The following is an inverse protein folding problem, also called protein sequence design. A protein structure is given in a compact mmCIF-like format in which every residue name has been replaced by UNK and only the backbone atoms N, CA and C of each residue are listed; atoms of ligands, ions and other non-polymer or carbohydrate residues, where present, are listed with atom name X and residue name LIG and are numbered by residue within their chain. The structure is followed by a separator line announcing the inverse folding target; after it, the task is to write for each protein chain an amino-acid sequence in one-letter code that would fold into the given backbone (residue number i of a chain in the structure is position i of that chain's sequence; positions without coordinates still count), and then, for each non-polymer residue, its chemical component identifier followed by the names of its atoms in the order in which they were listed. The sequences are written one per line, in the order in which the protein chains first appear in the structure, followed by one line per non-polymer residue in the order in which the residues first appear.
data_IF_910723566813
#
_entry.id   IF_910723566813
#
_cell.length_a   1.000
_cell.length_b   1.000
_cell.length_c   1.000
_cell.angle_alpha   90.00
_cell.angle_beta   90.00
_cell.angle_gamma   90.00
#
_symmetry.space_group_name_H-M   'P 1'
#
loop_
_entity.id
_entity.type
_entity.pdbx_description
1 polymer ?
#
# COMPACT_ATOMS: atom_id res chain seq x y z
N UNK A 1 -35.91 -24.35 14.52
CA UNK A 1 -34.96 -24.76 14.62
C UNK A 1 -33.97 -24.56 15.52
N UNK A 2 -33.09 -25.64 16.20
CA UNK A 2 -32.01 -25.69 17.19
C UNK A 2 -30.63 -26.20 16.84
N UNK A 3 -29.58 -25.09 17.25
CA UNK A 3 -28.22 -25.95 16.87
C UNK A 3 -28.06 -26.49 18.74
N UNK A 4 -27.00 -27.65 18.22
CA UNK A 4 -27.16 -28.40 19.67
C UNK A 4 -25.81 -28.68 19.76
N UNK A 5 -24.95 -28.36 20.81
CA UNK A 5 -23.75 -29.00 21.13
C UNK A 5 -23.80 -30.10 21.86
N UNK A 6 -23.00 -30.91 21.49
CA UNK A 6 -22.39 -32.45 22.28
C UNK A 6 -21.43 -32.55 22.45
N UNK A 7 -21.07 -32.40 24.43
CA UNK A 7 -19.81 -33.07 24.84
C UNK A 7 -19.42 -34.70 24.78
N UNK A 8 -18.08 -34.76 23.49
CA UNK A 8 -17.98 -35.56 23.32
C UNK A 8 -17.44 -36.69 24.88
N UNK A 9 -16.90 -36.44 25.79
CA UNK A 9 -16.55 -37.31 26.79
C UNK A 9 -17.91 -37.69 27.75
N UNK A 10 -18.73 -36.61 27.77
CA UNK A 10 -19.73 -36.91 28.62
C UNK A 10 -21.11 -37.99 27.64
N UNK A 11 -21.42 -37.19 26.69
CA UNK A 11 -22.95 -37.24 25.86
C UNK A 11 -23.26 -36.45 26.31
N UNK A 12 -23.26 -35.13 26.82
CA UNK A 12 -23.87 -33.87 27.53
C UNK A 12 -24.38 -33.38 26.12
N UNK A 13 -25.51 -33.07 25.69
CA UNK A 13 -26.51 -32.26 25.05
C UNK A 13 -27.01 -30.86 25.13
N UNK A 14 -26.42 -30.16 25.28
CA UNK A 14 -26.72 -28.57 25.34
C UNK A 14 -27.58 -27.79 23.99
N UNK A 15 -28.03 -26.95 24.35
CA UNK A 15 -28.73 -26.34 23.24
C UNK A 15 -27.62 -24.29 23.18
N UNK A 16 -27.12 -24.33 22.27
CA UNK A 16 -25.95 -23.47 21.96
C UNK A 16 -26.81 -22.13 21.44
N UNK A 17 -27.77 -22.32 20.12
CA UNK A 17 -28.64 -21.03 19.62
C UNK A 17 -29.56 -21.76 18.99
N UNK A 18 -31.09 -21.29 19.15
CA UNK A 18 -32.50 -21.76 18.57
C UNK A 18 -33.25 -21.71 19.23
N UNK A 19 -34.08 -20.65 18.80
CA UNK A 19 -35.41 -20.86 20.03
C UNK A 19 -36.29 -22.29 19.67
N UNK A 20 -36.19 -22.91 18.66
CA UNK A 20 -36.86 -24.13 18.06
C UNK A 20 -38.19 -23.93 17.30
N UNK A 21 -38.55 -22.43 17.09
CA UNK A 21 -39.46 -22.23 16.38
C UNK A 21 -38.62 -21.84 14.95
N UNK A 22 -39.41 -22.03 13.75
CA UNK A 22 -39.13 -21.38 12.41
C UNK A 22 -39.01 -19.59 11.95
N UNK A 23 -37.93 -18.91 11.80
CA UNK A 23 -37.57 -17.85 11.84
C UNK A 23 -36.29 -17.30 11.34
N UNK A 24 -36.10 -16.79 11.15
CA UNK A 24 -34.91 -15.81 10.80
C UNK A 24 -34.08 -14.82 11.94
N UNK A 25 -35.07 -14.51 13.07
CA UNK A 25 -34.03 -13.63 13.95
C UNK A 25 -32.66 -14.04 14.15
N UNK A 26 -32.09 -12.93 14.04
CA UNK A 26 -30.51 -12.57 14.98
C UNK A 26 -30.68 -12.29 16.71
N UNK A 27 -29.99 -13.03 17.32
CA UNK A 27 -30.09 -13.00 18.80
C UNK A 27 -28.75 -13.96 19.68
N UNK A 28 -28.92 -14.05 21.29
CA UNK A 28 -28.40 -14.92 21.59
C UNK A 28 -29.25 -15.77 22.20
N UNK A 29 -28.86 -17.39 22.05
CA UNK A 29 -29.15 -18.48 22.87
C UNK A 29 -30.61 -18.77 21.78
N UNK A 30 -31.78 -18.79 22.57
CA UNK A 30 -33.20 -18.96 22.79
C UNK A 30 -33.59 -18.13 21.68
N UNK A 31 -32.95 -16.95 21.91
CA UNK A 31 -33.84 -15.79 20.87
C UNK A 31 -32.99 -15.66 19.70
N UNK A 32 -32.49 -16.04 19.25
CA UNK A 32 -32.21 -16.64 18.07
C UNK A 32 -33.23 -17.50 16.94
N UNK A 33 -33.61 -17.74 16.03
CA UNK A 33 -34.53 -18.00 14.72
C UNK A 33 -33.20 -18.69 13.83
N UNK A 34 -34.12 -20.13 13.16
CA UNK A 34 -33.56 -20.55 12.18
C UNK A 34 -34.46 -21.34 11.57
N UNK A 35 -34.62 -21.30 9.78
CA UNK A 35 -35.38 -22.40 9.17
C UNK A 35 -34.71 -23.66 8.60
N UNK A 36 -34.69 -24.82 9.18
CA UNK A 36 -33.82 -25.90 8.21
C UNK A 36 -32.71 -25.33 8.27
N UNK A 37 -31.91 -25.44 9.47
CA UNK A 37 -30.49 -25.18 9.32
C UNK A 37 -29.67 -26.76 8.83
N UNK A 38 -29.22 -26.52 7.83
CA UNK A 38 -28.89 -27.82 7.18
C UNK A 38 -27.13 -28.28 7.39
N UNK A 39 -26.10 -27.14 6.66
CA UNK A 39 -24.56 -27.52 6.80
C UNK A 39 -23.86 -26.14 7.85
N UNK A 40 -23.26 -27.22 8.38
CA UNK A 40 -22.25 -26.17 9.60
C UNK A 40 -20.46 -26.73 9.51
N UNK A 41 -20.01 -25.64 9.40
CA UNK A 41 -18.37 -25.54 9.47
C UNK A 41 -17.89 -24.70 10.90
N UNK A 42 -16.86 -25.07 11.50
CA UNK A 42 -16.31 -24.18 12.48
C UNK A 42 -15.27 -23.70 11.78
N UNK A 43 -15.07 -22.21 12.80
CA UNK A 43 -13.81 -21.63 12.60
C UNK A 43 -12.42 -22.28 12.59
N UNK A 44 -11.21 -21.87 11.84
CA UNK A 44 -10.21 -22.24 12.06
C UNK A 44 -9.74 -22.40 14.05
N UNK A 45 -9.60 -21.34 14.30
CA UNK A 45 -9.83 -21.02 15.67
C UNK A 45 -10.73 -21.75 17.13
N UNK A 46 -12.19 -22.33 16.63
CA UNK A 46 -13.12 -22.69 16.93
C UNK A 46 -13.88 -22.01 17.84
N UNK A 47 -13.69 -20.66 17.34
CA UNK A 47 -14.72 -19.54 18.09
C UNK A 47 -16.09 -19.59 17.63
N UNK A 48 -15.88 -19.97 16.23
CA UNK A 48 -17.37 -19.00 15.41
C UNK A 48 -17.70 -20.99 14.87
N UNK A 49 -19.27 -21.04 14.82
CA UNK A 49 -19.84 -21.76 13.74
C UNK A 49 -20.71 -21.15 12.62
N UNK A 50 -20.42 -21.38 11.57
CA UNK A 50 -21.07 -21.21 10.20
C UNK A 50 -22.53 -22.16 10.07
N UNK A 51 -23.24 -21.30 9.71
CA UNK A 51 -24.48 -22.51 9.48
C UNK A 51 -25.41 -22.06 8.41
N UNK A 52 -25.77 -22.70 7.07
CA UNK A 52 -26.20 -22.58 6.18
C UNK A 52 -27.94 -22.62 6.46
N UNK A 53 -28.52 -21.90 6.75
CA UNK A 53 -29.85 -21.46 7.15
C UNK A 53 -30.78 -21.59 5.87
N UNK A 54 -31.13 -23.02 5.26
CA UNK A 54 -31.42 -23.30 3.87
C UNK A 54 -32.84 -22.48 3.61
N UNK A 55 -33.86 -22.88 4.47
CA UNK A 55 -35.26 -22.36 4.12
C UNK A 55 -35.32 -20.26 4.44
N UNK A 56 -34.19 -19.80 4.75
CA UNK A 56 -33.94 -18.49 4.95
C UNK A 56 -33.27 -17.95 3.87
N UNK A 57 -32.04 -18.83 2.96
CA UNK A 57 -31.16 -18.16 2.39
C UNK A 57 -30.03 -17.31 2.58
N UNK A 58 -29.75 -17.74 4.10
CA UNK A 58 -28.94 -16.97 4.67
C UNK A 58 -27.48 -17.89 5.24
N UNK A 59 -26.63 -17.43 5.16
CA UNK A 59 -25.82 -17.95 6.19
C UNK A 59 -25.13 -16.74 7.61
N UNK A 60 -25.46 -17.84 8.87
CA UNK A 60 -24.98 -17.25 9.61
C UNK A 60 -24.18 -17.76 10.31
N UNK A 61 -23.68 -16.76 11.49
CA UNK A 61 -22.36 -17.20 12.22
C UNK A 61 -23.12 -17.32 13.72
N UNK A 62 -22.58 -18.18 14.23
CA UNK A 62 -23.06 -18.34 15.06
C UNK A 62 -21.32 -18.16 16.46
N UNK A 63 -21.33 -17.57 17.53
CA UNK A 63 -20.16 -17.46 18.60
C UNK A 63 -20.90 -18.52 19.63
N UNK A 64 -19.40 -19.42 19.60
CA UNK A 64 -19.71 -20.30 20.49
C UNK A 64 -19.29 -20.48 21.55
N UNK A 65 -18.79 -19.14 22.65
CA UNK A 65 -18.61 -18.90 23.41
C UNK A 65 -20.33 -17.95 24.03
N UNK A 66 -20.86 -17.66 23.58
CA UNK A 66 -22.15 -16.87 23.95
C UNK A 66 -23.26 -17.26 23.40
N UNK A 67 -23.20 -18.04 22.41
CA UNK A 67 -24.65 -18.33 21.24
C UNK A 67 -25.03 -17.22 20.54
N UNK A 68 -24.59 -16.00 20.62
CA UNK A 68 -24.74 -14.94 19.64
C UNK A 68 -24.77 -15.58 18.22
N UNK A 69 -25.59 -15.47 17.40
CA UNK A 69 -26.65 -15.35 15.82
C UNK A 69 -25.85 -14.07 15.35
N UNK A 70 -25.53 -14.11 14.16
CA UNK A 70 -25.36 -13.03 13.16
C UNK A 70 -25.91 -13.48 12.09
N UNK A 71 -26.13 -12.46 11.13
CA UNK A 71 -26.21 -12.85 9.42
C UNK A 71 -24.97 -12.75 8.79
N UNK A 72 -24.15 -13.35 8.33
CA UNK A 72 -23.22 -12.84 7.71
C UNK A 72 -23.11 -12.76 6.36
N UNK A 73 -24.24 -13.62 5.38
CA UNK A 73 -24.62 -13.17 3.87
C UNK A 73 -25.98 -14.13 3.58
N UNK A 74 -26.76 -13.40 2.95
CA UNK A 74 -27.75 -13.42 2.23
C UNK A 74 -29.49 -12.82 2.79
N UNK A 75 -29.64 -11.94 1.75
CA UNK A 75 -30.89 -10.97 2.46
C UNK A 75 -32.20 -11.93 2.56
N UNK A 76 -32.02 -13.44 2.70
CA UNK A 76 -33.46 -14.16 2.49
C UNK A 76 -34.48 -13.79 1.66
N UNK A 77 -34.27 -13.59 0.17
CA UNK A 77 -34.71 -13.63 -0.68
C UNK A 77 -34.06 -14.77 -1.26
N UNK A 78 -34.60 -15.68 -1.48
CA UNK A 78 -34.16 -16.76 -2.92
C UNK A 78 -33.65 -16.07 -4.42
N UNK A 79 -32.51 -16.43 -4.94
CA UNK A 79 -31.70 -15.87 -5.91
C UNK A 79 -30.49 -16.04 -5.68
N UNK A 80 -30.09 -15.64 -7.03
CA UNK A 80 -28.20 -16.03 -7.32
C UNK A 80 -27.60 -15.14 -7.48
N UNK A 81 -28.14 -13.45 -7.19
CA UNK A 81 -27.10 -12.27 -7.20
C UNK A 81 -26.24 -12.14 -6.19
N UNK A 82 -25.12 -11.76 -7.08
CA UNK A 82 -23.53 -11.63 -6.17
C UNK A 82 -23.91 -9.98 -5.14
N UNK A 83 -23.11 -10.46 -4.25
CA UNK A 83 -23.23 -9.32 -3.17
C UNK A 83 -22.34 -9.45 -1.60
N UNK A 84 -22.38 -8.19 -1.49
CA UNK A 84 -21.71 -8.29 0.01
C UNK A 84 -23.03 -8.33 1.35
N UNK A 85 -22.94 -8.90 2.38
CA UNK A 85 -23.62 -9.37 3.27
C UNK A 85 -25.49 -9.82 2.91
N UNK A 86 -25.96 -8.89 3.33
CA UNK A 86 -27.29 -8.84 2.86
C UNK A 86 -28.02 -8.39 1.72
N UNK A 87 -26.93 -8.09 0.91
CA UNK A 87 -27.30 -7.61 -0.72
C UNK A 87 -26.84 -8.99 -1.53
N UNK A 88 -26.07 -10.46 -0.93
CA UNK A 88 -25.85 -11.40 -1.84
C UNK A 88 -27.14 -12.38 -1.84
N UNK A 89 -28.09 -12.84 -2.53
CA UNK A 89 -28.82 -13.62 -2.37
C UNK A 89 -28.69 -15.19 -2.85
N UNK A 90 -28.75 -16.25 -2.03
CA UNK A 90 -28.63 -17.55 -2.20
C UNK A 90 -30.11 -18.56 -2.69
N UNK A 91 -29.35 -19.62 -3.15
CA UNK A 91 -31.08 -20.85 -3.14
C UNK A 91 -30.88 -21.59 -2.95
N UNK A 92 -31.21 -21.79 -1.60
CA UNK A 92 -31.03 -23.27 -0.47
C UNK A 92 -29.97 -23.23 -0.58
N UNK A 93 -29.60 -22.64 0.54
CA UNK A 93 -27.44 -23.12 0.41
C UNK A 93 -27.60 -24.20 1.86
N UNK A 94 -27.19 -24.93 1.33
CA UNK A 94 -26.68 -26.66 2.06
C UNK A 94 -25.47 -26.98 2.81
N UNK A 95 -24.49 -27.04 1.45
CA UNK A 95 -22.76 -27.37 1.80
C UNK A 95 -22.32 -26.28 2.44
N UNK A 96 -21.39 -26.44 3.71
CA UNK A 96 -20.15 -25.34 3.76
C UNK A 96 -19.25 -25.63 4.56
N UNK A 97 -17.99 -24.96 3.75
CA UNK A 97 -16.88 -25.44 4.11
C UNK A 97 -16.31 -24.13 4.61
N UNK A 98 -14.93 -23.93 5.14
CA UNK A 98 -14.32 -22.34 6.02
C UNK A 98 -12.42 -23.23 5.46
N UNK A 99 -11.94 -21.71 4.99
CA UNK A 99 -11.15 -22.17 4.57
C UNK A 99 -9.83 -22.21 5.66
N UNK A 100 -8.83 -22.71 5.46
CA UNK A 100 -7.85 -22.99 6.41
C UNK A 100 -7.23 -21.88 7.47
N UNK A 101 -7.41 -20.78 6.91
CA UNK A 101 -7.21 -19.31 7.74
C UNK A 101 -8.05 -18.36 8.10
N UNK A 102 -9.52 -19.05 8.24
CA UNK A 102 -10.67 -18.61 8.12
C UNK A 102 -11.20 -17.34 7.60
N UNK A 103 -10.53 -16.53 6.38
CA UNK A 103 -11.15 -15.73 5.92
C UNK A 103 -12.32 -15.38 4.99
N UNK A 104 -13.06 -17.66 4.09
CA UNK A 104 -13.37 -17.74 3.43
C UNK A 104 -14.18 -18.47 3.59
N UNK A 105 -15.31 -18.61 3.14
CA UNK A 105 -16.30 -19.98 3.31
C UNK A 105 -16.92 -20.00 1.50
N UNK A 106 -16.81 -21.54 1.41
CA UNK A 106 -17.58 -22.16 0.52
C UNK A 106 -18.59 -22.87 0.95
N UNK A 107 -19.90 -22.41 0.30
CA UNK A 107 -20.72 -22.52 -0.07
C UNK A 107 -21.58 -22.95 -1.30
N UNK A 108 -22.15 -24.77 -1.01
CA UNK A 108 -22.86 -24.88 -2.00
C UNK A 108 -24.20 -24.91 -1.87
N UNK A 109 -25.04 -24.11 -2.92
CA UNK A 109 -26.67 -23.98 -3.17
C UNK A 109 -26.63 -24.71 -4.36
N UNK A 110 -28.36 -24.52 -4.34
CA UNK A 110 -28.81 -24.81 -5.69
C UNK A 110 -28.45 -24.55 -6.98
N UNK A 111 -28.12 -23.46 -6.86
CA UNK A 111 -27.75 -22.14 -7.98
C UNK A 111 -26.13 -22.48 -8.22
N UNK A 112 -25.44 -23.43 -7.43
CA UNK A 112 -24.32 -23.82 -7.97
C UNK A 112 -23.15 -23.17 -6.32
N UNK A 113 -21.31 -23.00 -6.59
CA UNK A 113 -20.84 -22.92 -5.86
C UNK A 113 -20.27 -21.61 -5.32
N UNK A 114 -20.58 -20.81 -4.10
CA UNK A 114 -20.27 -19.36 -3.78
C UNK A 114 -19.01 -19.53 -2.98
N UNK A 115 -18.59 -18.17 -3.38
CA UNK A 115 -17.38 -17.99 -2.07
C UNK A 115 -18.30 -16.62 -1.03
N UNK A 116 -17.91 -16.73 0.24
CA UNK A 116 -18.25 -15.62 0.94
C UNK A 116 -17.19 -15.03 1.76
N UNK A 117 -16.73 -13.85 1.93
CA UNK A 117 -15.11 -13.43 2.61
C UNK A 117 -16.17 -13.34 3.97
N UNK A 118 -15.46 -13.46 5.11
CA UNK A 118 -15.85 -13.44 6.24
C UNK A 118 -14.86 -12.67 7.18
N UNK A 119 -14.25 -12.78 7.23
CA UNK A 119 -12.93 -11.65 7.64
C UNK A 119 -12.82 -10.32 6.66
N UNK A 120 -12.86 -9.22 7.13
CA UNK A 120 -12.88 -7.68 6.86
C UNK A 120 -10.76 -8.39 6.69
N UNK A 121 -10.18 -7.95 5.73
CA UNK A 121 -9.06 -8.60 5.49
C UNK A 121 -8.25 -7.76 6.52
N UNK A 122 -7.10 -8.31 7.11
CA UNK A 122 -6.10 -7.80 8.23
C UNK A 122 -5.77 -6.54 7.74
N UNK A 123 -5.70 -5.79 8.92
CA UNK A 123 -5.43 -4.17 8.93
C UNK A 123 -3.79 -4.25 7.85
N UNK A 124 -3.70 -4.14 6.82
CA UNK A 124 -2.33 -4.47 6.07
C UNK A 124 -1.19 -3.75 7.40
N UNK A 125 -0.03 -4.39 7.21
CA UNK A 125 1.09 -4.07 7.75
C UNK A 125 1.42 -2.53 7.88
N UNK A 126 1.54 -2.08 9.19
CA UNK A 126 1.54 -0.93 9.42
C UNK A 126 3.22 -0.70 9.42
N UNK A 127 4.00 -0.31 8.38
CA UNK A 127 5.31 0.42 8.25
C UNK A 127 5.43 0.78 9.77
N UNK A 128 6.59 0.55 10.81
CA UNK A 128 7.21 1.75 11.52
C UNK A 128 7.01 3.14 10.71
N UNK A 129 6.98 4.25 11.23
CA UNK A 129 7.04 5.43 10.56
C UNK A 129 8.81 5.91 10.31
N UNK A 130 9.13 6.20 9.54
CA UNK A 130 10.36 6.90 8.64
C UNK A 130 10.88 7.65 9.53
N UNK A 131 12.13 7.06 10.47
CA UNK A 131 12.96 7.99 11.40
C UNK A 131 13.93 8.82 10.74
N UNK A 132 13.35 9.71 10.67
CA UNK A 132 14.84 10.98 10.02
C UNK A 132 15.49 11.38 11.10
N UNK A 133 17.08 10.96 11.41
CA UNK A 133 18.38 11.70 12.32
C UNK A 133 17.97 12.95 12.28
N UNK A 134 18.33 13.57 13.70
CA UNK A 134 18.65 15.47 13.79
C UNK A 134 19.71 15.50 12.41
N UNK A 135 19.23 16.88 12.56
CA UNK A 135 21.04 17.62 11.33
C UNK A 135 22.32 17.45 12.13
N UNK A 136 23.32 16.56 11.20
CA UNK A 136 24.75 16.37 11.44
C UNK A 136 25.54 17.96 10.97
N UNK A 137 24.96 18.69 10.49
CA UNK A 137 25.58 19.78 9.85
C UNK A 137 26.85 20.75 10.93
N UNK A 138 26.14 20.70 12.05
CA UNK A 138 27.46 21.33 13.30
C UNK A 138 28.74 20.59 13.50
N UNK A 139 28.17 19.20 13.29
CA UNK A 139 29.64 18.07 13.20
C UNK A 139 30.12 17.96 12.00
N UNK A 140 29.20 18.53 11.24
CA UNK A 140 30.45 18.15 9.91
C UNK A 140 31.36 19.09 9.65
N UNK A 141 30.66 20.59 10.43
CA UNK A 141 31.64 21.41 9.89
C UNK A 141 32.90 21.93 11.11
N UNK A 142 32.79 20.65 12.36
CA UNK A 142 33.51 20.91 13.21
C UNK A 142 34.97 19.83 12.15
N UNK A 143 34.32 18.87 11.44
CA UNK A 143 35.27 18.44 10.77
C UNK A 143 36.55 19.31 9.58
N UNK A 144 35.56 20.49 9.31
CA UNK A 144 36.45 20.82 8.10
C UNK A 144 37.65 21.75 8.51
N UNK A 145 37.72 22.09 10.35
CA UNK A 145 38.58 22.76 10.91
C UNK A 145 39.86 21.98 11.08
N UNK A 146 41.11 22.22 9.94
CA UNK A 146 42.49 21.90 10.70
C UNK A 146 42.49 20.79 9.95
N UNK A 147 41.62 20.12 9.33
CA UNK A 147 41.56 18.57 8.04
C UNK A 147 42.21 19.32 7.00
N UNK A 148 43.60 19.10 7.01
CA UNK A 148 44.72 19.40 6.04
C UNK A 148 45.07 18.55 4.40
N UNK A 149 43.66 17.05 4.94
CA UNK A 149 43.08 16.05 3.89
C UNK A 149 41.95 16.90 3.05
N UNK A 150 41.56 17.69 3.47
CA UNK A 150 40.17 18.72 2.44
C UNK A 150 40.91 19.60 1.32
N UNK A 151 40.39 19.52 0.30
CA UNK A 151 40.69 20.79 -0.29
C UNK A 151 40.93 21.94 0.02
N UNK A 152 41.43 23.00 -0.21
CA UNK A 152 40.71 24.37 -0.37
C UNK A 152 40.29 25.00 -1.34
N UNK A 153 39.84 26.06 -1.22
CA UNK A 153 38.82 26.88 -2.12
C UNK A 153 37.26 26.76 -3.03
N UNK A 154 36.75 27.02 -3.57
CA UNK A 154 35.80 26.88 -4.06
C UNK A 154 35.55 26.17 -5.57
N UNK A 155 34.55 25.64 -5.92
CA UNK A 155 34.28 24.84 -7.37
C UNK A 155 32.69 25.11 -7.69
N UNK A 156 33.35 25.16 -9.20
CA UNK A 156 32.00 25.64 -10.10
C UNK A 156 31.60 24.44 -10.60
N UNK A 157 30.27 24.05 -10.51
CA UNK A 157 29.25 22.75 -11.42
C UNK A 157 28.63 23.36 -12.53
N UNK A 158 29.54 22.60 -13.57
CA UNK A 158 28.12 22.69 -15.07
C UNK A 158 27.64 21.26 -14.70
N UNK A 159 26.28 22.05 -14.90
CA UNK A 159 25.14 20.95 -14.54
C UNK A 159 24.53 20.74 -16.18
N UNK A 160 24.31 18.97 -16.34
CA UNK A 160 23.10 18.93 -17.54
C UNK A 160 23.59 19.36 -19.10
N UNK A 161 23.20 19.14 -20.16
CA UNK A 161 23.55 19.09 -21.21
C UNK A 161 23.66 20.58 -21.74
N UNK A 162 23.05 21.65 -20.90
CA UNK A 162 22.97 22.91 -21.35
C UNK A 162 24.10 23.65 -20.70
N UNK A 163 24.99 23.05 -19.98
CA UNK A 163 25.96 23.36 -18.63
C UNK A 163 25.78 24.89 -17.93
N UNK A 164 24.65 24.41 -17.38
CA UNK A 164 23.92 25.38 -16.25
C UNK A 164 25.14 25.26 -14.89
N UNK A 165 25.05 26.51 -14.60
CA UNK A 165 26.12 27.14 -13.61
C UNK A 165 26.04 26.77 -12.16
N UNK A 166 26.35 26.13 -11.05
CA UNK A 166 26.33 26.45 -9.86
C UNK A 166 27.70 27.03 -9.42
N UNK A 167 28.01 27.96 -8.82
CA UNK A 167 29.15 28.95 -8.61
C UNK A 167 29.84 29.12 -7.16
N UNK A 168 30.63 28.91 -7.17
CA UNK A 168 31.31 29.43 -5.48
C UNK A 168 30.96 28.51 -4.54
N UNK A 169 30.66 26.81 -4.72
CA UNK A 169 30.55 26.08 -3.92
C UNK A 169 31.73 25.77 -3.37
N UNK A 170 31.86 25.40 -1.71
CA UNK A 170 32.80 25.01 -0.77
C UNK A 170 32.94 23.29 -0.88
N UNK A 171 34.38 23.26 -1.54
CA UNK A 171 34.83 22.15 -1.45
C UNK A 171 35.03 21.23 -0.53
N UNK A 172 35.70 21.97 1.09
CA UNK A 172 35.61 21.28 2.17
C UNK A 172 34.33 20.98 2.79
N UNK A 173 33.17 21.56 2.72
CA UNK A 173 32.15 21.60 3.31
C UNK A 173 31.10 20.23 2.42
N UNK A 174 31.34 20.02 0.76
CA UNK A 174 30.89 18.78 0.26
C UNK A 174 31.93 17.83 1.07
N UNK A 175 33.15 18.08 1.01
CA UNK A 175 33.89 16.28 1.25
C UNK A 175 33.68 16.01 2.72
N UNK A 176 32.88 17.06 3.62
CA UNK A 176 32.41 16.92 4.84
C UNK A 176 31.23 16.27 4.87
N UNK A 177 30.74 16.10 3.89
CA UNK A 177 28.97 15.88 3.89
C UNK A 177 28.49 14.46 2.96
N UNK A 178 30.32 14.14 2.25
CA UNK A 178 29.89 13.41 1.05
C UNK A 178 31.51 12.24 1.22
N UNK A 179 31.05 10.99 1.18
CA UNK A 179 32.22 10.04 0.91
C UNK A 179 32.70 10.51 -0.48
N UNK A 180 31.67 10.81 -1.53
CA UNK A 180 31.97 10.45 -3.07
C UNK A 180 32.15 12.06 -3.24
N UNK A 181 31.91 13.24 -2.91
CA UNK A 181 32.60 14.41 -2.85
C UNK A 181 34.25 14.42 -2.32
N UNK A 182 34.77 13.40 -0.90
CA UNK A 182 35.68 13.41 -0.08
C UNK A 182 36.46 12.68 -1.61
N UNK A 183 35.84 11.78 -2.06
CA UNK A 183 37.26 11.04 -2.79
C UNK A 183 37.14 11.87 -4.35
N UNK A 184 36.09 12.55 -4.77
CA UNK A 184 36.24 13.53 -5.99
C UNK A 184 37.48 14.59 -5.79
N UNK A 185 37.61 15.36 -5.24
CA UNK A 185 38.35 16.31 -4.10
C UNK A 185 39.49 15.82 -3.58
N UNK A 186 39.43 14.35 -3.42
CA UNK A 186 40.98 13.91 -2.78
C UNK A 186 41.77 13.98 -3.34
N UNK A 187 43.25 13.74 -2.41
CA UNK A 187 44.47 13.82 -2.81
C UNK A 187 45.06 13.19 -4.47
N UNK A 188 45.61 13.59 -5.16
CA UNK A 188 45.56 12.67 -6.72
C UNK A 188 44.79 12.88 -7.35
N UNK A 189 43.49 13.71 -7.38
CA UNK A 189 42.21 13.49 -8.24
C UNK A 189 42.51 14.79 -8.90
N UNK A 190 42.39 15.00 -10.66
CA UNK A 190 42.35 16.32 -11.22
C UNK A 190 41.40 17.23 -10.60
N UNK A 191 39.81 16.90 -10.36
CA UNK A 191 38.84 17.23 -9.46
C UNK A 191 39.20 18.68 -8.65
N UNK A 192 39.99 17.94 -7.72
CA UNK A 192 40.80 18.64 -6.62
C UNK A 192 41.38 20.21 -6.88
N UNK A 193 41.99 19.81 -7.56
CA UNK A 193 42.38 21.44 -8.18
C UNK A 193 41.59 22.22 -9.34
N UNK A 194 41.16 21.51 -9.79
CA UNK A 194 39.83 22.09 -10.85
C UNK A 194 38.96 23.02 -10.38
N UNK A 195 38.77 24.03 -11.35
CA UNK A 195 37.90 25.17 -11.18
C UNK A 195 36.53 24.68 -11.05
N UNK A 196 36.23 24.15 -12.40
CA UNK A 196 35.30 23.62 -12.77
C UNK A 196 35.03 22.16 -12.88
N UNK A 197 33.92 21.98 -12.30
CA UNK A 197 33.76 19.78 -12.33
C UNK A 197 32.13 19.77 -13.12
N UNK A 198 31.86 18.74 -14.22
CA UNK A 198 30.92 18.77 -14.98
C UNK A 198 30.43 17.58 -14.39
N UNK A 199 29.12 17.70 -14.42
CA UNK A 199 28.15 16.94 -13.42
C UNK A 199 26.47 16.38 -14.78
N UNK A 200 26.68 15.27 -15.42
CA UNK A 200 26.09 14.75 -15.89
C UNK A 200 24.82 14.03 -15.36
N UNK A 201 23.45 13.71 -16.07
CA UNK A 201 22.63 13.01 -15.81
C UNK A 201 22.10 13.34 -14.81
N UNK A 202 21.94 14.57 -14.59
CA UNK A 202 20.91 15.49 -13.59
C UNK A 202 20.36 16.95 -14.16
N UNK A 203 19.30 17.42 -13.74
CA UNK A 203 19.27 18.89 -14.38
C UNK A 203 19.44 19.67 -12.81
N UNK A 204 19.23 20.73 -13.16
CA UNK A 204 20.44 22.06 -12.41
C UNK A 204 19.34 22.33 -11.40
N UNK A 205 18.11 22.23 -10.93
CA UNK A 205 17.30 21.67 -10.14
C UNK A 205 17.69 21.15 -8.81
N UNK A 206 17.52 20.17 -9.49
CA UNK A 206 17.46 18.73 -8.21
C UNK A 206 19.38 18.62 -8.00
N UNK A 207 20.20 19.08 -8.68
CA UNK A 207 21.34 18.97 -8.18
C UNK A 207 21.98 20.83 -7.53
N UNK A 208 21.03 21.75 -7.56
CA UNK A 208 21.02 22.78 -6.47
C UNK A 208 20.54 22.41 -5.31
N UNK A 209 19.33 21.62 -5.74
CA UNK A 209 18.76 21.25 -3.93
C UNK A 209 19.35 20.18 -3.06
N UNK A 210 20.94 19.19 -4.20
CA UNK A 210 21.77 18.51 -3.50
C UNK A 210 22.59 19.74 -2.72
N UNK A 211 23.37 20.73 -3.11
CA UNK A 211 24.46 21.18 -2.84
C UNK A 211 23.43 22.23 -1.61
N UNK A 212 22.50 22.93 -1.69
CA UNK A 212 21.67 23.72 -0.73
C UNK A 212 21.53 23.01 0.30
N UNK A 213 21.26 21.67 0.31
CA UNK A 213 21.34 20.67 1.62
C UNK A 213 22.39 19.88 2.00
N UNK A 214 23.50 19.66 0.93
CA UNK A 214 25.08 19.77 1.88
C UNK A 214 25.05 20.92 2.46
N UNK A 215 25.01 21.91 2.39
CA UNK A 215 25.81 23.20 2.66
C UNK A 215 24.74 23.62 4.04
N UNK A 216 23.80 23.71 4.11
CA UNK A 216 22.87 24.26 5.17
C UNK A 216 22.13 23.10 6.06
N UNK A 217 21.57 21.78 5.38
CA UNK A 217 21.03 20.89 5.94
C UNK A 217 19.52 21.21 5.53
N UNK A 218 19.41 22.25 4.40
CA UNK A 218 17.67 22.78 4.83
C UNK A 218 17.17 21.20 3.18
N UNK A 219 16.19 21.39 3.50
CA UNK A 219 15.44 20.29 2.77
C UNK A 219 14.13 21.18 1.78
N UNK A 220 14.30 21.37 0.83
CA UNK A 220 13.45 22.11 0.13
C UNK A 220 12.91 21.28 -1.38
N UNK A 221 11.91 21.22 -1.12
CA UNK A 221 11.20 20.75 -2.45
C UNK A 221 10.69 21.74 -3.32
N UNK A 222 10.76 22.90 -2.94
CA UNK A 222 9.73 23.91 -3.89
C UNK A 222 8.18 23.88 -3.69
N UNK A 223 7.49 24.41 -4.55
CA UNK A 223 6.19 24.12 -4.74
C UNK A 223 5.43 22.22 -4.39
N UNK A 224 3.74 22.71 -4.50
CA UNK A 224 3.94 21.45 -4.11
C UNK A 224 3.34 20.77 -5.56
N UNK A 225 3.20 21.17 -6.75
CA UNK A 225 3.31 21.34 -7.92
C UNK A 225 4.87 20.25 -8.70
N UNK A 226 5.10 18.89 -9.17
CA UNK A 226 6.14 18.26 -9.45
C UNK A 226 7.03 18.18 -7.90
N UNK A 227 6.27 18.03 -6.89
CA UNK A 227 7.12 17.99 -5.50
C UNK A 227 7.52 16.49 -5.50
N UNK A 228 6.31 15.48 -6.01
CA UNK A 228 6.79 14.09 -6.24
C UNK A 228 8.44 13.99 -6.70
N UNK A 229 7.85 14.21 -8.03
CA UNK A 229 8.97 14.09 -8.85
C UNK A 229 10.41 14.45 -8.61
N UNK A 230 10.61 16.04 -8.02
CA UNK A 230 11.98 16.21 -7.37
C UNK A 230 12.53 16.25 -6.18
N UNK A 231 11.31 15.25 -5.33
CA UNK A 231 11.90 13.81 -4.21
C UNK A 231 12.00 12.86 -4.64
N UNK A 232 11.87 12.27 -6.00
CA UNK A 232 12.75 11.36 -6.40
C UNK A 232 13.83 11.12 -7.08
N UNK A 233 14.27 12.07 -7.77
CA UNK A 233 15.65 12.82 -8.50
C UNK A 233 16.36 13.33 -7.50
N UNK A 234 15.85 14.28 -6.41
CA UNK A 234 16.65 14.35 -5.02
C UNK A 234 17.20 13.12 -4.47
N UNK A 235 16.14 12.30 -4.09
CA UNK A 235 16.63 10.63 -3.76
C UNK A 235 17.67 10.04 -4.54
N UNK A 236 17.66 9.90 -5.94
CA UNK A 236 18.47 9.18 -6.73
C UNK A 236 19.69 10.12 -6.45
N UNK A 237 19.78 11.37 -6.14
CA UNK A 237 21.23 12.06 -6.11
C UNK A 237 21.83 11.68 -4.52
N UNK A 238 20.68 12.04 -3.78
CA UNK A 238 21.34 12.02 -2.08
C UNK A 238 21.65 9.77 -2.31
N UNK A 239 21.27 8.86 -2.49
CA UNK A 239 21.51 8.14 -3.09
C UNK A 239 23.34 7.67 -3.77
N UNK A 240 23.11 8.65 -4.66
CA UNK A 240 24.44 8.74 -5.23
C UNK A 240 25.45 9.22 -5.17
N UNK A 241 25.75 10.62 -4.08
CA UNK A 241 26.16 10.89 -3.42
C UNK A 241 26.26 10.40 -2.04
N UNK A 242 25.93 9.94 -1.63
CA UNK A 242 25.63 8.95 -0.26
C UNK A 242 25.23 9.52 0.72
N UNK A 243 24.42 10.33 0.60
CA UNK A 243 23.57 11.20 1.41
C UNK A 243 22.52 10.69 2.66
N UNK A 244 22.86 9.54 3.60
CA UNK A 244 21.76 8.90 4.09
C UNK A 244 20.59 10.06 4.96
N UNK A 245 20.54 10.88 5.87
CA UNK A 245 19.35 11.60 6.16
C UNK A 245 18.92 12.32 5.01
N UNK A 246 19.58 12.94 3.69
CA UNK A 246 18.46 13.58 2.80
C UNK A 246 18.08 12.40 1.90
N UNK A 247 18.29 11.23 1.98
CA UNK A 247 17.55 9.99 1.27
C UNK A 247 16.46 9.47 1.84
N UNK A 248 16.61 9.66 3.38
CA UNK A 248 15.43 9.37 4.10
C UNK A 248 14.42 10.39 4.06
N UNK A 249 14.98 11.58 4.28
CA UNK A 249 13.70 13.12 4.08
C UNK A 249 13.05 13.05 2.72
N UNK A 250 13.44 12.38 1.56
CA UNK A 250 12.95 12.41 0.23
C UNK A 250 12.40 11.23 0.63
N UNK A 251 12.28 9.88 0.51
CA UNK A 251 11.50 9.06 1.18
C UNK A 251 10.51 9.12 2.03
N UNK A 252 10.46 10.09 2.91
CA UNK A 252 8.99 10.42 4.26
C UNK A 252 8.66 11.43 2.97
N UNK A 253 8.82 12.77 2.21
CA UNK A 253 8.11 13.05 1.33
C UNK A 253 7.38 12.36 0.63
N UNK A 254 7.99 10.87 -0.22
CA UNK A 254 7.24 10.29 -1.15
C UNK A 254 6.05 9.66 -0.50
N UNK A 255 6.14 9.51 0.87
CA UNK A 255 4.83 9.05 1.28
C UNK A 255 4.28 9.85 1.80
N UNK A 256 4.13 10.76 1.98
CA UNK A 256 3.22 12.51 2.38
C UNK A 256 2.83 12.36 0.68
N UNK A 257 3.41 12.31 -0.60
CA UNK A 257 3.02 12.49 -1.88
C UNK A 257 2.19 11.77 -2.02
N UNK A 258 1.91 10.58 -1.45
CA UNK A 258 0.60 9.60 -2.11
C UNK A 258 -0.60 10.03 -2.31
N UNK A 259 -1.15 10.16 -3.23
CA UNK A 259 -2.80 10.71 -3.40
C UNK A 259 -2.77 10.39 -4.81
N UNK A 260 -4.46 10.41 -5.28
CA UNK A 260 -4.93 9.43 -6.22
C UNK A 260 -4.01 9.88 -7.48
N UNK A 261 -3.96 10.97 -7.84
CA UNK A 261 -2.88 11.36 -8.77
C UNK A 261 -1.56 11.02 -8.95
N UNK A 262 -0.50 10.89 -8.13
CA UNK A 262 0.72 10.36 -7.50
C UNK A 262 0.76 8.81 -7.26
N UNK A 263 -0.18 8.25 -6.76
CA UNK A 263 -0.42 6.94 -6.26
C UNK A 263 0.31 5.93 -7.32
N UNK A 264 -0.31 5.91 -8.23
CA UNK A 264 0.00 5.24 -9.61
C UNK A 264 1.74 5.14 -10.22
N UNK A 265 1.65 6.99 -10.48
CA UNK A 265 3.52 6.82 -10.57
C UNK A 265 4.80 6.69 -9.63
N UNK A 266 4.11 6.96 -8.47
CA UNK A 266 4.97 7.07 -6.99
C UNK A 266 4.97 5.38 -7.02
N UNK A 267 3.99 4.11 -7.69
CA UNK A 267 4.52 2.70 -7.63
C UNK A 267 5.59 2.57 -8.62
N UNK A 268 5.38 2.96 -9.41
CA UNK A 268 6.42 2.67 -10.81
C UNK A 268 7.59 3.17 -10.15
N UNK A 269 8.07 3.96 -9.53
CA UNK A 269 9.32 4.46 -8.99
C UNK A 269 9.55 3.73 -8.17
N UNK A 270 8.79 3.22 -6.88
CA UNK A 270 9.46 2.69 -6.06
C UNK A 270 9.82 1.08 -6.78
N UNK A 271 8.73 0.94 -7.84
CA UNK A 271 9.90 -0.31 -8.16
C UNK A 271 11.04 -0.41 -8.47
N UNK A 272 11.02 0.91 -9.68
CA UNK A 272 12.53 0.73 -10.29
C UNK A 272 13.68 1.38 -8.70
N UNK A 273 13.38 2.09 -7.91
CA UNK A 273 14.22 2.08 -6.65
C UNK A 273 14.26 1.11 -5.85
N UNK A 274 13.23 -0.37 -6.07
CA UNK A 274 13.23 -1.18 -5.14
C UNK A 274 13.33 -0.44 -3.67
N UNK A 275 12.45 0.29 -3.35
CA UNK A 275 11.57 0.73 -2.09
C UNK A 275 10.27 0.48 -1.56
N UNK A 276 10.63 -1.15 -1.43
CA UNK A 276 9.63 -2.27 -0.70
C UNK A 276 8.25 -1.56 -0.15
N UNK A 277 8.67 -0.76 0.75
CA UNK A 277 7.61 0.82 1.67
C UNK A 277 6.86 1.15 0.76
N UNK A 278 7.42 2.15 0.35
CA UNK A 278 6.87 2.99 -0.78
C UNK A 278 5.97 2.38 -1.92
N UNK A 279 6.89 0.98 -1.97
CA UNK A 279 5.71 0.42 -3.08
C UNK A 279 4.28 -0.29 -2.22
N UNK A 280 4.57 -0.66 -0.82
CA UNK A 280 3.76 -1.47 -0.50
C UNK A 280 2.83 -0.73 -0.36
N UNK A 281 2.92 0.79 0.27
CA UNK A 281 1.77 1.92 0.94
C UNK A 281 1.58 2.29 -0.72
N UNK A 282 1.87 2.25 -1.71
CA UNK A 282 0.93 3.08 -2.96
C UNK A 282 0.12 1.93 -3.37
N UNK A 283 0.60 0.68 -3.51
CA UNK A 283 -0.42 -0.84 -3.92
C UNK A 283 -1.82 -0.71 -2.50
N UNK A 284 -1.63 -0.34 -1.59
CA UNK A 284 -2.38 -0.06 -0.63
C UNK A 284 -3.14 0.86 -0.87
N UNK A 285 -2.82 1.81 -1.05
CA UNK A 285 -3.67 3.49 -1.17
C UNK A 285 -4.71 3.39 -2.66
N UNK A 286 -3.75 2.52 -3.59
CA UNK A 286 -4.62 1.97 -4.86
C UNK A 286 -5.62 1.50 -4.55
N UNK A 287 -5.52 0.48 -3.57
CA UNK A 287 -6.90 -0.73 -3.58
C UNK A 287 -7.57 -0.13 -2.99
N UNK A 288 -7.49 0.66 -1.64
CA UNK A 288 -8.39 1.25 -1.10
C UNK A 288 -8.90 2.83 -1.29
N UNK A 289 -8.81 3.03 -2.69
CA UNK A 289 -9.02 4.26 -3.18
C UNK A 289 -8.90 4.25 -4.88
N UNK A 290 -9.46 3.10 -5.44
CA UNK A 290 -9.04 2.95 -6.74
C UNK A 290 -10.13 3.59 -7.66
N UNK A 291 -11.60 4.05 -6.97
CA UNK A 291 -11.92 5.28 -8.16
C UNK A 291 -11.49 6.67 -8.46
N UNK A 292 -11.09 6.96 -7.51
CA UNK A 292 -11.02 8.02 -7.01
C UNK A 292 -8.83 8.31 -7.86
N UNK A 293 -8.42 7.11 -8.06
CA UNK A 293 -7.34 6.76 -8.92
C UNK A 293 -7.24 6.78 -10.18
N UNK A 294 -8.92 6.11 -10.38
CA UNK A 294 -9.23 6.33 -12.11
C UNK A 294 -9.37 7.74 -12.49
N UNK A 295 -10.45 8.85 -11.15
CA UNK A 295 -10.51 9.97 -12.06
C UNK A 295 -9.55 10.80 -11.86
N UNK A 296 -8.53 10.34 -10.95
CA UNK A 296 -7.42 11.34 -11.11
C UNK A 296 -6.58 11.77 -12.47
N UNK A 297 -6.30 10.83 -13.39
CA UNK A 297 -6.09 10.71 -14.83
C UNK A 297 -4.31 10.05 -14.27
N UNK A 298 -4.25 9.50 -13.07
CA UNK A 298 -2.99 9.43 -12.41
C UNK A 298 -2.67 7.68 -13.38
N UNK A 299 -3.21 6.98 -13.72
CA UNK A 299 -3.15 6.21 -14.55
C UNK A 299 -2.66 6.29 -16.08
N UNK A 300 -3.52 7.49 -16.73
CA UNK A 300 -2.60 8.03 -18.04
C UNK A 300 -1.43 8.18 -17.88
N UNK A 301 -0.63 8.84 -16.98
CA UNK A 301 1.01 9.27 -16.81
C UNK A 301 2.03 7.99 -16.69
N UNK A 302 1.19 6.25 -17.02
CA UNK A 302 2.43 5.40 -16.80
C UNK A 302 3.15 5.73 -18.03
N UNK A 303 4.47 5.13 -17.71
CA UNK A 303 5.08 4.75 -19.02
C UNK A 303 4.91 3.43 -19.18
N UNK A 304 4.83 2.69 -18.71
CA UNK A 304 4.40 1.19 -18.58
C UNK A 304 3.65 0.36 -17.87
N UNK A 305 2.27 0.08 -18.38
CA UNK A 305 0.94 -0.56 -18.33
C UNK A 305 1.20 -2.03 -18.20
N UNK A 306 2.10 -2.23 -18.27
CA UNK A 306 2.22 -4.31 -18.34
C UNK A 306 3.15 -4.29 -16.58
N UNK A 307 3.93 -3.22 -16.28
CA UNK A 307 4.54 -2.89 -15.19
C UNK A 307 3.77 -2.70 -13.83
N UNK A 308 3.10 -1.90 -14.16
CA UNK A 308 1.60 -1.01 -13.52
C UNK A 308 1.01 -2.94 -13.12
N UNK A 309 0.62 -3.48 -14.42
CA UNK A 309 -0.01 -4.65 -14.19
C UNK A 309 0.49 -5.73 -13.10
N UNK A 310 1.75 -6.25 -13.32
CA UNK A 310 2.07 -7.20 -13.03
C UNK A 310 2.24 -6.56 -11.14
N UNK A 311 2.20 -5.65 -11.06
CA UNK A 311 3.27 -4.91 -9.77
C UNK A 311 1.50 -4.66 -9.21
N UNK A 312 0.52 -4.46 -9.56
CA UNK A 312 -0.82 -4.53 -8.57
C UNK A 312 -1.61 -5.73 -8.07
N UNK A 313 -1.48 -6.55 -9.61
CA UNK A 313 -2.18 -7.77 -9.15
C UNK A 313 -3.56 -7.80 -9.38
N UNK A 314 -4.44 -8.45 -8.65
CA UNK A 314 -5.86 -8.50 -8.64
C UNK A 314 -6.39 -7.33 -8.52
N UNK A 315 -6.01 -6.10 -8.03
CA UNK A 315 -6.18 -4.62 -7.78
C UNK A 315 -6.87 -4.18 -9.06
N UNK A 316 -5.85 -4.45 -10.20
CA UNK A 316 -6.04 -3.95 -11.28
C UNK A 316 -7.35 -4.92 -12.18
N UNK A 317 -8.27 -6.31 -11.95
CA UNK A 317 -9.46 -6.71 -12.59
C UNK A 317 -10.79 -5.76 -12.57
N UNK A 318 -10.83 -5.21 -11.24
CA UNK A 318 -11.59 -3.82 -11.45
C UNK A 318 -11.23 -2.85 -12.91
N UNK A 319 -9.92 -2.88 -13.02
CA UNK A 319 -9.04 -2.14 -14.18
C UNK A 319 -9.07 -2.24 -15.31
N UNK A 320 -9.30 -3.93 -16.01
CA UNK A 320 -9.84 -4.09 -16.95
C UNK A 320 -10.94 -3.44 -17.84
N UNK A 321 -11.66 -3.62 -17.01
CA UNK A 321 -12.75 -2.57 -17.39
C UNK A 321 -12.60 -1.08 -18.15
N UNK A 322 -11.00 -0.34 -17.42
CA UNK A 322 -10.79 1.05 -17.70
C UNK A 322 -10.59 1.09 -19.04
N UNK A 323 -9.91 0.08 -20.02
CA UNK A 323 -9.82 0.12 -21.63
C UNK A 323 -11.09 -0.18 -22.19
N UNK A 324 -12.23 -0.42 -21.64
CA UNK A 324 -13.54 -0.84 -22.44
C UNK A 324 -14.52 0.38 -22.33
N UNK A 325 -14.22 1.23 -21.19
CA UNK A 325 -15.09 2.81 -21.12
C UNK A 325 -14.33 3.68 -21.65
N UNK A 326 -12.91 3.85 -22.11
CA UNK A 326 -12.31 4.99 -22.53
C UNK A 326 -12.32 4.81 -24.12
N UNK A 327 -12.14 3.51 -25.01
CA UNK A 327 -12.69 2.99 -25.99
C UNK A 327 -14.01 3.13 -26.28
N UNK A 328 -15.24 3.09 -25.96
CA UNK A 328 -15.98 3.30 -25.83
C UNK A 328 -16.81 4.81 -26.18
N UNK A 329 -16.55 5.62 -25.50
CA UNK A 329 -16.04 7.25 -25.06
C UNK A 329 -15.58 7.67 -26.90
N UNK A 330 -14.44 7.07 -26.99
CA UNK A 330 -13.93 7.24 -28.38
C UNK A 330 -14.36 6.94 -30.13
N UNK A 331 -15.28 5.62 -29.47
CA UNK A 331 -15.79 5.32 -30.48
C UNK A 331 -17.12 6.05 -30.96
N UNK A 332 -17.66 6.88 -30.22
CA UNK A 332 -19.11 7.55 -30.55
C UNK A 332 -19.05 9.34 -31.17
N UNK A 333 -17.71 9.32 -31.73
CA UNK A 333 -17.74 10.43 -32.83
C UNK A 333 -17.54 10.58 -33.96
N UNK A 334 -18.04 9.31 -34.74
CA UNK A 334 -17.69 9.38 -35.72
C UNK A 334 -18.68 9.35 -37.04
#
# INVERSE_FOLDING_TARGET
SKIRRVEVATGEVTTLAGSGEEGDADGVGDAAEFCHPYGVAISPDGCALFVADQCNDKIRRVEVATGEVTTVAGSGTRGSADGVGDAAEFEGPAGIASSPDGSTLLVASDDGLRQVCVAAPPPPPSFAPIVVPPSTLGADFAKTRGDASLPEGKVTFLVGDDEERIEHVSKNNLCARSPVFRTMFGIGMKERDAAEVTVSHTDLVSFTALIDYLLSDKFDLGEEEGRAQRALDLRELAQMYQVPRLELLCAQALQESVAPATAVPLLEAAHTMSDGRLLAQCRRFVADHAAEVRASGGVEQLRDLGVAKGLLGDALDQVAELKGTVAALNGTQG
#
